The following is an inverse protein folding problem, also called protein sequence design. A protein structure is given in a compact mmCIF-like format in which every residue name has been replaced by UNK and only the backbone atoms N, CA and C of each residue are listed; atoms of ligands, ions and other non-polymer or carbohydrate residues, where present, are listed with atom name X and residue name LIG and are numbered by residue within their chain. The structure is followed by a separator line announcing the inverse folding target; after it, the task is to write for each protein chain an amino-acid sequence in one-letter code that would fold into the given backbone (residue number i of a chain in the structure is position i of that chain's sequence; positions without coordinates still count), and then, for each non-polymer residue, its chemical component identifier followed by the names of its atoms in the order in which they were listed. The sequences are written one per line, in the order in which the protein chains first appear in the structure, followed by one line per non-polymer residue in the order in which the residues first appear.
data_IF_479248938967
#
_entry.id   IF_479248938967
#
_cell.length_a   1.000
_cell.length_b   1.000
_cell.length_c   1.000
_cell.angle_alpha   90.00
_cell.angle_beta   90.00
_cell.angle_gamma   90.00
#
_symmetry.space_group_name_H-M   'P 1'
#
loop_
_entity.id
_entity.type
_entity.pdbx_description
1 polymer ?
#
# COMPACT_ATOMS: atom_id res chain seq x y z
N UNK A 1 1.61 -6.50 15.34
CA UNK A 1 1.33 -7.81 14.91
C UNK A 1 2.98 -8.39 14.95
N UNK A 2 2.99 -8.75 15.63
CA UNK A 2 4.30 -10.42 15.50
C UNK A 2 3.82 -11.69 15.00
N UNK A 3 5.02 -11.26 13.76
CA UNK A 3 5.11 -12.85 12.66
C UNK A 3 6.43 -13.36 13.01
N UNK A 4 6.48 -14.36 12.37
CA UNK A 4 7.40 -15.40 12.63
C UNK A 4 7.72 -15.98 11.10
N UNK A 5 9.00 -15.86 10.22
CA UNK A 5 8.88 -15.99 8.72
C UNK A 5 10.32 -17.06 8.89
N UNK A 6 10.11 -18.13 8.06
CA UNK A 6 11.60 -18.70 7.84
C UNK A 6 12.49 -18.35 7.14
N UNK A 7 13.50 -18.46 7.58
CA UNK A 7 14.78 -17.44 6.90
C UNK A 7 14.95 -16.23 7.18
N UNK A 8 13.91 -15.57 7.69
CA UNK A 8 13.70 -14.23 7.83
C UNK A 8 13.66 -13.85 9.37
N UNK A 9 13.18 -14.63 10.37
CA UNK A 9 12.93 -14.64 11.98
C UNK A 9 12.04 -14.24 12.11
N UNK A 10 11.73 -13.32 13.32
CA UNK A 10 10.72 -12.72 14.29
C UNK A 10 10.57 -11.28 13.78
N UNK A 11 8.99 -10.80 13.00
CA UNK A 11 9.11 -8.97 12.57
C UNK A 11 8.68 -8.60 13.30
N UNK A 12 8.37 -7.27 13.79
CA UNK A 12 7.03 -6.72 14.24
C UNK A 12 6.31 -5.62 13.28
N UNK A 13 5.52 -5.99 12.67
CA UNK A 13 4.34 -5.33 12.12
C UNK A 13 3.38 -4.10 12.67
N UNK A 14 3.65 -2.68 12.63
CA UNK A 14 2.57 -2.20 13.20
C UNK A 14 1.55 -1.31 11.89
N UNK A 15 2.11 -1.05 10.46
CA UNK A 15 1.18 -0.23 9.47
C UNK A 15 1.56 -0.96 8.79
N UNK A 16 0.36 -0.73 7.66
CA UNK A 16 0.36 -1.11 6.52
C UNK A 16 0.59 0.25 5.02
N UNK A 17 1.21 0.59 4.07
CA UNK A 17 1.68 1.36 2.98
C UNK A 17 1.15 0.64 1.98
N UNK A 18 -0.37 1.34 1.38
CA UNK A 18 -0.78 0.19 -0.02
C UNK A 18 -0.99 1.32 -1.16
N UNK A 19 -0.63 0.88 -2.60
CA UNK A 19 -0.98 1.26 -3.42
C UNK A 19 -2.62 1.35 -3.61
N UNK A 20 -3.59 2.27 -4.86
CA UNK A 20 -5.01 2.27 -4.34
C UNK A 20 -5.29 1.55 -6.33
N UNK A 21 -4.99 1.44 -7.16
CA UNK A 21 -5.12 1.30 -8.56
C UNK A 21 -4.28 0.24 -8.61
N UNK A 22 -5.20 -0.91 -9.52
CA UNK A 22 -4.29 -2.33 -9.38
C UNK A 22 -3.58 -3.11 -8.13
N UNK A 23 -4.24 -2.69 -7.10
CA UNK A 23 -3.49 -3.26 -5.73
C UNK A 23 -5.38 -3.65 -4.65
N UNK A 24 -5.56 -1.99 -4.67
CA UNK A 24 -7.36 -2.28 -4.03
C UNK A 24 -8.08 -2.53 -4.85
N UNK A 25 -8.17 -1.59 -6.36
CA UNK A 25 -9.02 -1.38 -6.90
C UNK A 25 -8.50 -1.66 -8.36
N UNK A 26 -9.84 -1.53 -9.53
CA UNK A 26 -9.84 -1.51 -10.84
C UNK A 26 -9.93 -0.72 -11.18
N UNK A 27 -9.37 0.11 -12.14
CA UNK A 27 -9.96 1.31 -12.53
C UNK A 27 -10.41 2.25 -12.05
N UNK A 28 -9.87 2.58 -10.73
CA UNK A 28 -10.51 3.54 -9.57
C UNK A 28 -11.84 3.00 -9.04
N UNK A 29 -12.39 1.68 -9.04
CA UNK A 29 -13.17 1.60 -8.63
C UNK A 29 -12.49 0.42 -7.23
N UNK A 30 -13.13 0.83 -5.88
CA UNK A 30 -12.60 -0.20 -5.01
C UNK A 30 -13.03 -2.13 -5.47
N UNK A 31 -12.38 -2.61 -4.71
CA UNK A 31 -12.78 -3.96 -5.12
C UNK A 31 -13.62 -4.90 -4.12
N UNK A 32 -14.81 -5.09 -4.08
CA UNK A 32 -15.97 -5.12 -2.89
C UNK A 32 -15.19 -6.02 -1.89
N UNK A 33 -14.38 -6.81 -1.96
CA UNK A 33 -13.87 -7.99 -0.80
C UNK A 33 -12.64 -6.73 -0.07
N UNK A 34 -12.02 -6.30 -0.89
CA UNK A 34 -10.91 -4.77 -0.29
C UNK A 34 -11.60 -4.26 1.02
N UNK A 35 -13.03 -3.66 0.94
CA UNK A 35 -13.64 -2.79 1.77
C UNK A 35 -12.99 -3.51 2.96
N UNK A 36 -13.83 -4.40 2.88
CA UNK A 36 -14.24 -5.62 4.59
C UNK A 36 -13.09 -5.88 5.20
N UNK A 37 -11.65 -5.84 4.10
CA UNK A 37 -10.55 -6.54 4.57
C UNK A 37 -9.85 -4.95 5.50
N UNK A 38 -10.05 -4.08 4.94
CA UNK A 38 -9.62 -2.61 5.14
C UNK A 38 -10.33 -2.47 6.54
N UNK A 39 -11.62 -2.82 6.87
CA UNK A 39 -12.17 -2.28 7.87
C UNK A 39 -11.62 -2.94 9.05
N UNK A 40 -11.57 -4.52 8.04
CA UNK A 40 -11.17 -5.92 9.99
C UNK A 40 -9.27 -5.37 9.78
N UNK A 41 -8.46 -4.91 8.75
CA UNK A 41 -6.94 -4.79 9.45
C UNK A 41 -6.69 -3.35 9.91
N UNK A 42 -7.79 -2.14 9.73
CA UNK A 42 -7.83 -0.75 10.65
C UNK A 42 -7.32 -0.85 12.24
N UNK A 43 -8.35 -2.23 12.41
CA UNK A 43 -8.61 -2.62 14.23
C UNK A 43 -7.03 -3.01 14.66
N UNK A 44 -5.91 -3.25 13.63
CA UNK A 44 -4.53 -4.01 14.25
C UNK A 44 -3.49 -2.87 13.69
N UNK A 45 -3.97 -2.59 12.91
CA UNK A 45 -2.58 -1.59 11.65
C UNK A 45 -2.83 -0.02 11.41
N UNK A 46 -2.15 0.88 11.38
CA UNK A 46 -1.99 1.75 10.83
C UNK A 46 -2.50 2.17 9.27
N UNK A 47 -3.49 2.40 8.73
CA UNK A 47 -3.18 1.99 7.17
C UNK A 47 -3.35 3.39 6.61
N UNK A 48 -2.41 3.38 5.69
CA UNK A 48 -2.02 4.39 4.79
C UNK A 48 -2.58 4.01 3.12
N UNK A 49 -3.00 4.99 2.26
CA UNK A 49 -3.28 5.10 0.92
C UNK A 49 -2.57 5.56 0.27
N UNK A 50 -1.59 5.58 -0.44
CA UNK A 50 -0.65 6.74 -1.50
C UNK A 50 -1.07 6.35 -2.73
N UNK A 51 -1.72 7.47 -3.46
CA UNK A 51 -1.86 7.35 -4.98
C UNK A 51 -1.70 8.18 -5.31
N UNK A 52 -1.67 8.49 -6.65
CA UNK A 52 -1.78 9.42 -7.82
C UNK A 52 -3.01 10.17 -7.80
N UNK A 53 -4.31 9.69 -7.70
CA UNK A 53 -5.86 10.00 -7.60
C UNK A 53 -6.09 10.99 -8.41
N UNK A 54 -5.27 10.35 -10.04
CA UNK A 54 -6.11 11.46 -10.84
C UNK A 54 -7.52 11.94 -10.94
N UNK A 55 -8.43 11.10 -10.64
CA UNK A 55 -10.13 11.63 -10.94
C UNK A 55 -11.03 11.52 -9.52
N UNK A 56 -9.96 11.93 -8.35
CA UNK A 56 -10.87 12.00 -7.20
C UNK A 56 -11.27 10.69 -6.62
N UNK A 57 -10.90 9.81 -7.49
CA UNK A 57 -12.17 8.13 -6.83
C UNK A 57 -11.06 7.72 -5.93
N UNK A 58 -10.34 7.83 -5.38
CA UNK A 58 -9.72 6.96 -4.39
C UNK A 58 -10.28 7.64 -3.11
N UNK A 59 -10.47 9.03 -2.70
CA UNK A 59 -10.80 9.48 -1.51
C UNK A 59 -12.28 9.23 -1.44
N UNK A 60 -13.41 9.22 -2.64
CA UNK A 60 -14.50 8.94 -2.31
C UNK A 60 -15.11 7.50 -2.21
N UNK A 61 -14.08 6.78 -2.63
CA UNK A 61 -14.24 5.10 -2.29
C UNK A 61 -13.80 4.41 -1.14
N UNK A 62 -12.67 5.18 -0.15
CA UNK A 62 -12.41 4.98 0.67
C UNK A 62 -13.00 5.90 2.05
N UNK A 63 -14.29 6.43 1.49
CA UNK A 63 -14.60 7.39 2.90
C UNK A 63 -15.63 6.50 3.19
N UNK A 64 -15.09 7.03 5.07
CA UNK A 64 -15.59 6.35 6.20
C UNK A 64 -14.74 4.81 6.58
N UNK A 65 -14.10 4.99 5.36
CA UNK A 65 -12.83 3.58 6.32
C UNK A 65 -12.00 4.36 7.31
N UNK A 66 -11.79 3.38 8.41
CA UNK A 66 -10.47 4.01 8.90
C UNK A 66 -9.46 3.89 8.75
N UNK A 67 -9.07 4.64 7.54
CA UNK A 67 -7.53 4.42 6.81
C UNK A 67 -7.01 6.06 6.27
N UNK A 68 -5.95 6.36 6.58
CA UNK A 68 -5.21 7.86 6.17
C UNK A 68 -4.83 7.76 4.23
N UNK A 69 -5.47 8.60 4.02
CA UNK A 69 -5.52 8.64 2.33
C UNK A 69 -4.53 9.72 1.77
N UNK A 70 -3.55 9.57 0.73
CA UNK A 70 -2.16 10.52 0.72
C UNK A 70 -2.10 10.50 -0.60
N UNK A 71 -2.37 12.29 -1.12
CA UNK A 71 -2.14 12.15 -2.88
C UNK A 71 -1.04 12.19 -3.60
N UNK A 72 -0.20 11.50 -3.83
CA UNK A 72 0.92 11.50 -4.26
C UNK A 72 1.17 12.83 -6.06
N UNK A 73 2.13 13.21 -5.87
CA UNK A 73 2.35 13.89 -7.14
C UNK A 73 1.97 13.32 -8.27
N UNK A 74 1.97 13.80 -9.73
CA UNK A 74 1.71 12.89 -11.30
C UNK A 74 3.31 12.68 -11.56
N UNK A 75 4.01 13.46 -11.14
CA UNK A 75 5.58 13.46 -11.63
C UNK A 75 6.70 12.63 -9.89
N UNK A 76 7.50 11.87 -9.78
CA UNK A 76 8.24 10.95 -8.73
C UNK A 76 7.22 10.60 -7.58
N UNK A 77 6.48 9.64 -8.71
CA UNK A 77 5.89 9.07 -7.64
C UNK A 77 6.88 7.66 -6.64
N UNK A 78 7.57 7.27 -7.40
CA UNK A 78 8.76 6.21 -6.85
C UNK A 78 9.46 7.15 -5.76
N UNK A 79 9.59 8.15 -5.85
CA UNK A 79 10.82 8.89 -4.56
C UNK A 79 9.59 8.99 -3.31
N UNK A 80 8.64 9.89 -3.63
CA UNK A 80 7.74 10.69 -2.64
C UNK A 80 6.69 9.34 -2.43
N UNK A 81 6.49 8.34 -2.76
CA UNK A 81 6.32 6.94 -2.03
C UNK A 81 7.32 6.09 -1.02
N UNK A 82 8.68 5.97 -1.52
CA UNK A 82 9.55 5.89 -0.74
C UNK A 82 9.88 7.22 0.91
N UNK A 83 10.15 8.07 0.28
CA UNK A 83 9.55 9.41 1.37
C UNK A 83 8.87 9.19 2.32
N UNK A 84 7.45 8.96 1.89
CA UNK A 84 6.37 8.46 2.88
C UNK A 84 6.16 7.69 3.54
N UNK A 85 6.78 6.69 3.26
CA UNK A 85 7.32 5.36 3.48
C UNK A 85 8.50 4.92 5.01
N UNK A 86 9.52 6.54 4.35
CA UNK A 86 10.68 6.52 5.81
C UNK A 86 9.77 7.04 6.72
N UNK A 87 8.90 7.85 6.44
CA UNK A 87 8.11 9.23 7.41
C UNK A 87 7.59 8.51 8.47
N UNK A 88 7.03 7.35 8.34
CA UNK A 88 5.85 6.75 8.84
C UNK A 88 6.56 5.39 9.41
N UNK A 89 8.10 5.01 9.08
CA UNK A 89 8.64 4.32 9.54
C UNK A 89 9.04 2.65 9.14
N UNK A 90 9.94 2.35 8.25
CA UNK A 90 10.21 1.55 7.54
C UNK A 90 9.87 0.40 8.54
N UNK A 91 10.71 0.08 9.45
CA UNK A 91 11.25 -0.89 10.51
C UNK A 91 10.08 -1.83 10.84
N UNK A 92 8.84 -1.52 10.53
CA UNK A 92 7.52 -2.51 11.05
C UNK A 92 6.43 -2.09 9.89
N UNK A 93 7.05 -1.86 8.82
CA UNK A 93 6.18 -1.47 7.19
C UNK A 93 5.75 -3.09 6.64
N UNK A 94 4.66 -2.43 6.15
CA UNK A 94 4.15 -3.25 5.54
C UNK A 94 4.11 -2.73 4.47
N UNK A 95 4.42 -3.10 3.22
CA UNK A 95 3.85 -1.81 1.79
C UNK A 95 3.50 -3.28 0.65
N UNK A 96 2.60 -2.80 0.17
CA UNK A 96 1.40 -3.57 -0.91
C UNK A 96 1.26 -2.82 -2.15
N UNK A 97 1.42 -3.15 -3.43
CA UNK A 97 1.47 -2.34 -4.50
C UNK A 97 1.60 -3.39 -5.85
N UNK A 98 1.57 -2.94 -7.04
CA UNK A 98 2.03 -3.34 -8.36
C UNK A 98 2.47 -2.64 -9.43
N UNK A 99 2.87 -1.34 -9.26
CA UNK A 99 3.09 -0.20 -10.27
C UNK A 99 4.87 -0.33 -10.32
N UNK A 100 5.30 0.16 -10.91
CA UNK A 100 6.66 0.41 -10.88
C UNK A 100 6.66 2.17 -9.96
N UNK A 101 5.95 2.98 -9.74
CA UNK A 101 5.41 3.63 -8.77
C UNK A 101 5.94 3.11 -7.24
N UNK A 102 5.74 2.02 -7.38
CA UNK A 102 5.53 1.11 -5.84
C UNK A 102 7.18 0.77 -5.77
N UNK A 103 7.71 0.37 -6.28
CA UNK A 103 8.69 -0.43 -6.65
C UNK A 103 10.02 -0.21 -4.96
N UNK A 104 9.99 0.99 -5.02
CA UNK A 104 11.38 1.44 -4.02
C UNK A 104 10.46 1.50 -2.37
N UNK A 105 9.14 1.64 -2.45
CA UNK A 105 8.73 1.33 -1.10
C UNK A 105 8.14 0.05 -0.84
N UNK A 106 8.32 -0.78 -1.20
CA UNK A 106 8.32 -2.05 -1.62
C UNK A 106 9.20 -2.70 -0.97
N UNK A 107 10.60 -2.62 -1.63
CA UNK A 107 11.75 -3.10 -1.80
C UNK A 107 12.20 -2.35 -0.29
N UNK A 108 12.34 -1.33 0.56
CA UNK A 108 12.60 -1.21 1.34
C UNK A 108 11.78 -1.63 2.87
N UNK A 109 10.13 -1.53 2.33
CA UNK A 109 9.50 -1.90 3.60
C UNK A 109 10.00 -3.09 4.37
N UNK A 110 9.88 -3.66 5.58
CA UNK A 110 9.99 -4.58 6.14
C UNK A 110 9.58 -5.81 5.59
N UNK A 111 8.22 -5.62 5.24
CA UNK A 111 7.59 -6.80 4.21
C UNK A 111 6.97 -6.16 3.17
N UNK A 112 7.75 -6.43 1.46
CA UNK A 112 7.03 -5.85 0.81
C UNK A 112 6.14 -7.29 -0.24
N UNK A 113 5.00 -6.65 -0.76
CA UNK A 113 3.85 -7.53 -1.27
C UNK A 113 3.28 -6.81 -2.87
N UNK A 114 4.48 -7.51 -3.63
CA UNK A 114 3.90 -7.24 -4.81
C UNK A 114 2.74 -8.00 -5.72
N UNK A 115 1.47 -7.43 -5.70
CA UNK A 115 0.20 -8.01 -5.82
C UNK A 115 0.13 -7.91 -7.50
N UNK A 116 -0.17 -9.21 -8.37
CA UNK A 116 -0.58 -9.64 -9.59
C UNK A 116 -2.00 -9.70 -9.89
N UNK A 117 -2.72 -8.67 -9.89
CA UNK A 117 -3.35 -8.07 -9.97
C UNK A 117 -4.25 -8.27 -11.64
N UNK A 118 -5.68 -7.87 -12.10
CA UNK A 118 -6.05 -7.77 -13.30
C UNK A 118 -5.48 -6.80 -14.34
N UNK A 119 -4.37 -5.75 -13.59
CA UNK A 119 -3.44 -5.15 -14.02
C UNK A 119 -1.94 -5.42 -14.98
N UNK A 120 -2.54 -6.80 -13.85
CA UNK A 120 -0.93 -7.30 -13.92
C UNK A 120 0.06 -6.80 -12.79
N UNK A 121 1.59 -6.82 -12.61
CA UNK A 121 2.88 -6.42 -12.02
C UNK A 121 3.79 -5.76 -12.94
N UNK A 122 4.23 -4.72 -12.55
CA UNK A 122 5.26 -3.97 -12.78
C UNK A 122 6.90 -4.92 -12.83
N UNK A 123 7.29 -5.48 -13.30
CA UNK A 123 8.91 -6.33 -13.24
C UNK A 123 9.84 -5.02 -12.22
N UNK A 124 9.62 -4.01 -12.21
CA UNK A 124 10.49 -2.80 -10.88
C UNK A 124 9.50 -3.40 -9.55
N UNK A 125 9.07 -3.99 -9.56
CA UNK A 125 7.85 -3.86 -8.63
C UNK A 125 8.28 -5.48 -7.54
N UNK A 126 8.69 -6.30 -8.25
CA UNK A 126 8.65 -7.27 -8.25
C UNK A 126 10.58 -7.39 -8.02
#
# INVERSE_FOLDING_TARGET
MEIEILSVGKIVLKRIILDFNGTLATSGVLIKETKDILEKLSKAFDIHIVTGDTFSSAKEQLKGLNVKTIIAPLIDQITFKLEYAKSIGLSNLVAIGNGKNDSLMLKYAKLGICVIGKEGANLEAL
#
